data_IF_469284915954
#
_entry.id   IF_469284915954
#
_cell.length_a   1.000
_cell.length_b   1.000
_cell.length_c   1.000
_cell.angle_alpha   90.00
_cell.angle_beta   90.00
_cell.angle_gamma   90.00
#
_symmetry.space_group_name_H-M   'P 1'
#
loop_
_entity.id
_entity.type
_entity.pdbx_description
1 polymer ?
#
# COMPACT_ATOMS: atom_id res chain seq x y z
N UNK A 1 -13.50 9.53 -15.29
CA UNK A 1 -13.33 8.61 -14.69
C UNK A 1 -13.05 8.89 -13.13
N UNK A 2 -14.35 8.88 -12.56
CA UNK A 2 -14.49 8.85 -11.53
C UNK A 2 -14.27 7.05 -10.55
N UNK A 3 -13.50 7.58 -9.61
CA UNK A 3 -12.52 6.17 -8.74
C UNK A 3 -13.39 6.21 -7.60
N UNK A 4 -14.07 5.01 -7.37
CA UNK A 4 -15.22 4.35 -6.35
C UNK A 4 -14.50 4.20 -5.05
N UNK A 5 -13.27 3.13 -5.26
CA UNK A 5 -12.65 2.49 -4.53
C UNK A 5 -11.76 3.56 -3.80
N UNK A 6 -11.76 3.14 -2.30
CA UNK A 6 -11.08 3.93 -1.17
C UNK A 6 -9.61 3.65 -1.34
N UNK A 7 -9.41 2.49 -1.76
CA UNK A 7 -7.95 2.08 -2.08
C UNK A 7 -7.28 3.12 -3.14
N UNK A 8 -7.87 2.26 -4.52
CA UNK A 8 -7.29 3.44 -5.35
C UNK A 8 -7.47 4.91 -5.45
N UNK A 9 -8.29 5.33 -4.70
CA UNK A 9 -8.83 7.02 -4.49
C UNK A 9 -6.84 7.35 -3.13
N UNK A 10 -6.76 6.48 -2.62
CA UNK A 10 -5.64 6.56 -1.44
C UNK A 10 -4.63 6.43 -2.39
N UNK A 11 -4.24 5.68 -2.76
CA UNK A 11 -3.26 4.66 -3.49
C UNK A 11 -2.93 5.72 -4.67
N UNK A 12 -3.75 6.32 -5.59
CA UNK A 12 -3.54 7.63 -6.30
C UNK A 12 -2.89 8.97 -5.95
N UNK A 13 -3.69 9.50 -4.46
CA UNK A 13 -3.24 10.43 -3.85
C UNK A 13 -1.52 10.05 -3.52
N UNK A 14 -1.31 9.31 -2.99
CA UNK A 14 0.19 9.09 -2.38
C UNK A 14 1.34 8.89 -3.93
N UNK A 15 0.84 8.51 -4.93
CA UNK A 15 1.63 8.11 -6.31
C UNK A 15 1.72 9.73 -6.66
N UNK A 16 0.60 10.74 -6.67
CA UNK A 16 0.41 12.05 -7.11
C UNK A 16 1.91 12.89 -6.36
N UNK A 17 1.40 12.97 -4.75
CA UNK A 17 2.60 13.29 -3.78
C UNK A 17 3.70 13.24 -3.70
N UNK A 18 4.12 11.58 -4.56
CA UNK A 18 5.11 11.56 -5.11
C UNK A 18 6.07 12.27 -6.06
N UNK A 19 5.11 12.42 -7.13
CA UNK A 19 5.63 13.06 -8.00
C UNK A 19 5.31 12.44 -9.45
N UNK A 20 4.35 11.29 -9.03
CA UNK A 20 4.07 10.29 -10.07
C UNK A 20 2.39 11.00 -11.17
N UNK A 21 2.53 10.88 -12.28
CA UNK A 21 1.43 10.87 -13.20
C UNK A 21 0.35 10.60 -13.37
N UNK A 22 -1.01 11.25 -13.39
CA UNK A 22 -2.12 10.22 -13.20
C UNK A 22 -2.87 10.93 -14.84
N UNK A 23 -2.96 10.35 -15.64
CA UNK A 23 -3.82 10.72 -16.98
C UNK A 23 -5.22 10.26 -16.89
N UNK A 24 -6.10 10.61 -16.83
CA UNK A 24 -7.72 10.49 -17.30
C UNK A 24 -8.06 10.20 -18.58
N UNK A 25 -8.80 9.27 -18.78
CA UNK A 25 -9.22 8.98 -19.92
C UNK A 25 -10.73 8.15 -19.44
N UNK A 26 -11.26 8.19 -20.53
CA UNK A 26 -12.75 7.93 -20.41
C UNK A 26 -12.87 6.25 -19.64
N UNK A 27 -12.57 5.69 -19.92
CA UNK A 27 -12.64 4.34 -19.72
C UNK A 27 -11.40 3.54 -18.80
N UNK A 28 -10.01 4.57 -18.48
CA UNK A 28 -9.39 4.37 -17.39
C UNK A 28 -8.67 5.28 -16.88
N UNK A 29 -7.63 4.93 -16.09
CA UNK A 29 -6.63 5.82 -15.63
C UNK A 29 -5.22 5.16 -16.11
N UNK A 30 -3.83 6.14 -16.85
CA UNK A 30 -2.75 5.31 -16.79
C UNK A 30 -2.31 6.10 -15.50
N UNK A 31 -1.41 5.61 -14.83
CA UNK A 31 -0.84 5.64 -13.56
C UNK A 31 1.10 5.63 -14.48
N UNK A 32 1.88 6.58 -14.15
CA UNK A 32 3.46 6.76 -14.09
C UNK A 32 3.99 7.40 -12.87
N UNK A 33 5.24 6.39 -12.88
CA UNK A 33 6.44 7.32 -12.19
C UNK A 33 7.22 7.05 -12.53
N UNK A 34 7.46 8.37 -13.43
CA UNK A 34 8.70 8.58 -14.42
C UNK A 34 10.23 8.04 -13.35
N UNK A 35 10.17 8.88 -12.29
CA UNK A 35 11.27 8.23 -11.21
C UNK A 35 11.88 7.38 -11.01
N UNK A 36 10.80 6.09 -11.10
CA UNK A 36 11.23 5.53 -11.09
C UNK A 36 10.13 3.95 -12.04
N UNK A 37 10.45 4.11 -13.32
CA UNK A 37 9.87 3.11 -14.14
C UNK A 37 9.49 2.09 -13.96
N UNK A 38 10.70 1.01 -13.04
CA UNK A 38 10.33 -0.40 -12.67
C UNK A 38 9.42 -0.86 -11.15
N UNK A 39 8.94 0.43 -10.77
CA UNK A 39 7.88 0.54 -9.75
C UNK A 39 6.38 -0.18 -10.81
N UNK A 40 5.80 -1.76 -10.71
CA UNK A 40 5.10 -2.13 -10.99
C UNK A 40 3.50 -1.09 -10.78
N UNK A 41 3.39 -1.41 -9.65
CA UNK A 41 1.82 -0.53 -8.51
C UNK A 41 2.28 1.38 -8.34
N UNK A 42 3.55 1.99 -9.57
CA UNK A 42 3.24 3.20 -9.70
C UNK A 42 3.42 2.89 -11.12
N UNK A 43 3.51 2.34 -12.03
CA UNK A 43 3.35 2.15 -13.32
C UNK A 43 2.04 1.60 -13.81
N UNK A 44 0.81 1.69 -14.15
CA UNK A 44 -0.15 0.65 -14.57
C UNK A 44 -1.21 1.33 -14.86
N UNK A 45 -2.12 0.73 -15.52
CA UNK A 45 -3.68 1.23 -15.89
C UNK A 45 -4.79 0.26 -14.68
N UNK A 46 -5.49 1.96 -14.09
CA UNK A 46 -6.35 1.76 -13.40
C UNK A 46 -7.96 1.52 -14.57
N UNK A 47 -8.37 0.08 -14.36
CA UNK A 47 -9.56 0.32 -15.35
C UNK A 47 -10.99 0.48 -14.44
N UNK A 48 -11.96 1.03 -14.97
CA UNK A 48 -13.16 1.29 -14.72
C UNK A 48 -13.94 0.20 -14.53
N UNK A 49 -14.12 -0.71 -15.30
CA UNK A 49 -14.56 -2.27 -15.30
C UNK A 49 -14.12 -3.13 -15.43
N UNK A 50 -13.97 -4.53 -14.84
CA UNK A 50 -13.70 -5.91 -15.16
C UNK A 50 -13.56 -5.94 -16.89
N UNK A 51 -12.66 -6.62 -17.39
CA UNK A 51 -12.85 -7.19 -18.80
C UNK A 51 -13.71 -8.28 -18.71
N UNK A 52 -14.87 -8.39 -19.88
CA UNK A 52 -15.81 -9.69 -19.72
C UNK A 52 -15.41 -10.62 -20.32
N UNK A 53 -13.95 -10.88 -21.46
CA UNK A 53 -13.44 -11.88 -21.81
C UNK A 53 -11.57 -11.99 -21.86
N UNK A 54 -11.27 -12.83 -22.75
CA UNK A 54 -9.97 -12.22 -22.56
C UNK A 54 -9.76 -12.04 -24.22
N UNK A 55 -10.38 -11.59 -25.14
CA UNK A 55 -10.40 -10.59 -26.13
C UNK A 55 -10.16 -9.10 -25.58
N UNK A 56 -10.76 -8.98 -24.44
CA UNK A 56 -10.63 -7.76 -23.98
C UNK A 56 -9.53 -6.93 -23.02
N UNK A 57 -9.11 -8.25 -22.53
CA UNK A 57 -7.90 -8.93 -21.72
C UNK A 57 -7.00 -8.35 -22.79
N UNK A 58 -6.57 -8.79 -23.89
CA UNK A 58 -5.43 -8.48 -24.97
C UNK A 58 -5.73 -7.35 -25.63
N UNK A 59 -7.01 -6.52 -25.53
CA UNK A 59 -6.61 -5.11 -26.13
C UNK A 59 -6.18 -4.30 -24.93
N UNK A 60 -6.84 -4.45 -23.83
CA UNK A 60 -5.58 -4.03 -22.38
C UNK A 60 -4.19 -4.43 -22.18
N UNK A 61 -4.06 -5.48 -22.71
CA UNK A 61 -2.45 -5.79 -22.85
C UNK A 61 -1.93 -5.08 -23.83
N UNK A 62 -2.57 -4.39 -24.99
CA UNK A 62 -2.11 -3.70 -25.94
C UNK A 62 -2.19 -2.29 -25.91
N UNK A 63 -3.14 -1.80 -24.88
CA UNK A 63 -2.91 -0.68 -24.22
C UNK A 63 -2.12 -0.81 -23.26
N UNK A 64 -1.54 -1.28 -22.57
CA UNK A 64 -0.22 -1.32 -21.74
C UNK A 64 0.59 -1.49 -22.49
N UNK A 65 1.29 -1.88 -23.30
CA UNK A 65 2.19 -1.97 -24.27
C UNK A 65 2.39 -0.54 -24.92
N UNK A 66 1.34 -0.16 -25.42
CA UNK A 66 1.66 1.06 -26.13
C UNK A 66 1.94 2.30 -25.06
N UNK A 67 1.61 2.40 -23.77
CA UNK A 67 1.63 3.26 -22.81
C UNK A 67 3.15 3.40 -22.07
N UNK A 68 3.56 2.05 -21.77
CA UNK A 68 4.92 1.81 -21.56
C UNK A 68 5.38 0.58 -22.30
N UNK A 69 6.20 0.91 -22.84
CA UNK A 69 6.89 -0.03 -24.52
C UNK A 69 8.26 -0.49 -23.87
N UNK A 70 8.59 0.05 -22.75
CA UNK A 70 10.00 -0.05 -21.95
C UNK A 70 9.71 -1.30 -20.79
N UNK A 71 8.01 -1.51 -20.56
CA UNK A 71 7.88 -2.42 -19.11
C UNK A 71 8.44 -3.50 -19.21
N UNK A 72 8.44 -4.42 -18.44
CA UNK A 72 9.05 -5.77 -18.45
C UNK A 72 7.84 -6.67 -17.64
N UNK A 73 6.64 -5.98 -16.50
CA UNK A 73 5.87 -6.35 -16.45
C UNK A 73 5.03 -5.71 -16.69
N UNK A 74 3.46 -6.32 -16.96
CA UNK A 74 1.84 -5.70 -16.83
C UNK A 74 1.07 -5.51 -15.58
N UNK A 75 0.95 -4.51 -15.04
CA UNK A 75 -0.47 -4.34 -13.90
C UNK A 75 -1.42 -3.49 -14.23
N UNK A 76 -2.26 -3.95 -13.82
CA UNK A 76 -3.93 -3.42 -14.20
C UNK A 76 -4.89 -3.79 -12.41
N UNK A 77 -5.34 -2.23 -12.40
CA UNK A 77 -6.49 -2.42 -11.30
C UNK A 77 -7.56 -2.21 -11.63
N UNK A 78 -8.62 -2.70 -11.32
CA UNK A 78 -9.59 -2.79 -11.71
C UNK A 78 -10.68 -1.89 -10.50
N UNK A 79 -11.50 -0.81 -10.76
CA UNK A 79 -12.30 0.44 -9.73
C UNK A 79 -13.36 -0.66 -9.59
N UNK A 80 -13.62 -0.23 -7.84
CA UNK A 80 -15.56 -0.55 -7.34
C UNK A 80 -14.73 -0.80 -5.93
N UNK A 81 -15.81 -1.26 -5.38
CA UNK A 81 -15.60 -1.59 -4.11
C UNK A 81 -16.28 -2.86 -3.79
N UNK A 82 -16.43 -4.12 -4.64
CA UNK A 82 -17.57 -4.80 -4.01
C UNK A 82 -16.95 -6.35 -5.52
N UNK A 83 -15.94 -6.15 -5.76
CA UNK A 83 -15.55 -6.60 -6.49
C UNK A 83 -15.26 -7.97 -5.99
N UNK A 84 -15.04 -9.16 -7.26
CA UNK A 84 -14.96 -10.92 -6.40
C UNK A 84 -13.85 -11.43 -7.09
N UNK A 85 -12.30 -12.19 -6.70
CA UNK A 85 -11.57 -12.69 -7.47
C UNK A 85 -12.28 -13.20 -8.75
N UNK A 86 -13.10 -13.37 -8.76
CA UNK A 86 -14.23 -14.31 -10.30
C UNK A 86 -13.81 -13.36 -11.08
N UNK A 87 -14.34 -11.92 -10.83
CA UNK A 87 -14.24 -10.60 -11.54
C UNK A 87 -13.23 -10.70 -12.54
N UNK A 88 -11.79 -11.24 -12.36
CA UNK A 88 -10.67 -11.08 -12.94
C UNK A 88 -10.34 -12.41 -13.56
N UNK A 89 -10.87 -13.41 -13.40
CA UNK A 89 -11.25 -14.56 -14.16
C UNK A 89 -10.48 -14.59 -15.79
N UNK A 90 -10.86 -13.49 -16.76
CA UNK A 90 -10.01 -13.52 -18.01
C UNK A 90 -8.71 -13.17 -17.88
N UNK A 91 -8.26 -12.21 -16.71
CA UNK A 91 -6.53 -11.68 -17.07
C UNK A 91 -6.24 -13.29 -16.06
N UNK A 92 -6.93 -14.40 -15.41
CA UNK A 92 -5.40 -15.19 -15.25
C UNK A 92 -5.77 -16.32 -16.14
N UNK A 93 -7.02 -16.54 -17.40
CA UNK A 93 -7.09 -17.55 -18.43
C UNK A 93 -5.71 -16.65 -19.22
N UNK A 94 -5.29 -15.67 -19.03
CA UNK A 94 -4.22 -15.46 -20.31
C UNK A 94 -2.98 -15.57 -19.39
N UNK A 95 -2.84 -15.79 -18.41
CA UNK A 95 -1.64 -15.99 -17.07
C UNK A 95 -1.14 -14.92 -16.48
N UNK A 96 -2.05 -14.50 -15.83
CA UNK A 96 -1.86 -13.30 -15.01
C UNK A 96 -1.97 -13.68 -13.35
N UNK A 97 -1.19 -13.24 -12.40
CA UNK A 97 -1.36 -13.56 -11.41
C UNK A 97 -2.64 -12.12 -10.99
N UNK A 98 -3.78 -12.61 -9.81
CA UNK A 98 -4.79 -12.22 -9.44
C UNK A 98 -4.08 -11.96 -7.81
N UNK A 99 -4.94 -10.60 -7.43
CA UNK A 99 -4.69 -10.10 -5.82
C UNK A 99 -6.05 -9.79 -6.07
N UNK A 100 -6.45 -9.64 -4.33
CA UNK A 100 -7.72 -9.44 -3.99
C UNK A 100 -7.47 -9.14 -2.60
N UNK A 101 -6.86 -7.46 -2.44
CA UNK A 101 -7.13 -7.24 -1.14
C UNK A 101 -8.43 -6.46 -0.35
N UNK A 102 -8.37 -6.69 0.79
CA UNK A 102 -9.33 -6.30 1.61
C UNK A 102 -8.71 -4.74 1.99
N UNK A 103 -10.12 -3.93 1.86
CA UNK A 103 -9.82 -2.36 2.05
C UNK A 103 -10.87 -2.52 3.51
N UNK A 104 -9.75 -1.86 4.38
CA UNK A 104 -10.04 -1.45 6.00
C UNK A 104 -10.63 -0.32 6.19
N UNK A 105 -11.08 0.13 6.99
CA UNK A 105 -11.26 1.85 7.21
C UNK A 105 -11.82 2.08 8.88
N UNK A 106 -11.34 2.88 9.77
CA UNK A 106 -11.81 3.26 10.89
C UNK A 106 -11.97 4.34 11.10
N UNK A 107 -13.03 4.52 11.78
CA UNK A 107 -13.83 6.13 11.89
C UNK A 107 -13.30 6.51 13.86
N UNK A 108 -12.96 5.41 14.43
CA UNK A 108 -12.56 5.74 15.83
C UNK A 108 -11.81 4.41 16.02
N UNK A 109 -10.59 3.93 17.30
CA UNK A 109 -9.59 2.89 17.72
C UNK A 109 -9.99 2.94 18.21
N UNK A 110 -9.40 1.95 19.59
CA UNK A 110 -9.34 1.17 20.93
C UNK A 110 -7.86 0.61 20.91
N UNK A 111 -7.58 0.50 22.31
CA UNK A 111 -6.41 -0.45 22.24
C UNK A 111 -6.47 -1.75 22.05
N UNK A 112 -5.33 -2.37 21.61
CA UNK A 112 -5.32 -3.68 21.48
C UNK A 112 -5.16 -4.77 22.31
N UNK A 113 -5.62 -5.58 22.31
CA UNK A 113 -6.12 -6.52 22.95
C UNK A 113 -4.53 -7.47 24.51
N UNK A 114 -3.43 -7.08 23.88
CA UNK A 114 -2.44 -7.19 24.25
C UNK A 114 -1.41 -6.21 23.76
N UNK A 115 -1.17 -5.02 24.60
CA UNK A 115 -0.14 -3.59 23.95
C UNK A 115 0.89 -4.53 24.20
N UNK A 116 1.91 -3.66 23.74
CA UNK A 116 3.39 -3.71 23.66
C UNK A 116 3.82 -2.79 24.95
N UNK A 117 4.27 -2.86 25.87
CA UNK A 117 4.46 -1.37 26.83
C UNK A 117 6.39 -1.63 27.12
N UNK A 118 6.81 -2.09 26.44
CA UNK A 118 8.46 -2.41 26.57
C UNK A 118 8.86 -1.40 25.75
N UNK A 119 8.32 -1.35 24.62
CA UNK A 119 9.19 -0.68 23.23
C UNK A 119 8.69 1.09 23.23
N UNK A 120 9.44 1.66 22.81
CA UNK A 120 9.26 3.10 22.55
C UNK A 120 8.72 3.35 21.07
N UNK A 121 7.87 4.31 21.04
CA UNK A 121 6.99 4.53 19.81
C UNK A 121 7.19 5.81 19.52
N UNK A 122 7.99 6.22 18.45
CA UNK A 122 8.07 7.10 18.14
C UNK A 122 8.19 7.37 16.38
N UNK A 123 8.24 8.38 16.06
CA UNK A 123 8.02 9.05 14.99
C UNK A 123 9.81 8.91 14.23
N UNK A 124 10.19 8.13 12.92
CA UNK A 124 11.32 8.19 12.56
C UNK A 124 11.67 9.81 12.26
N UNK A 125 13.07 10.36 12.61
CA UNK A 125 13.38 11.80 12.00
C UNK A 125 15.38 11.61 12.02
N UNK A 126 16.27 10.70 12.20
CA UNK A 126 17.32 10.12 11.64
C UNK A 126 17.46 9.78 11.07
N UNK A 127 18.63 10.02 9.94
CA UNK A 127 19.52 9.07 8.72
C UNK A 127 19.47 7.83 9.34
N UNK A 128 19.92 7.51 10.80
CA UNK A 128 20.04 6.58 11.23
C UNK A 128 18.42 5.50 11.29
N UNK A 129 17.82 5.75 11.50
CA UNK A 129 16.29 5.42 11.59
C UNK A 129 16.00 5.22 10.23
N UNK A 130 15.80 6.09 9.36
CA UNK A 130 15.70 5.40 7.89
C UNK A 130 16.26 4.31 7.45
N UNK A 131 17.43 4.02 7.53
CA UNK A 131 18.57 3.19 7.45
C UNK A 131 17.89 2.20 7.93
N UNK A 132 17.61 2.18 9.05
CA UNK A 132 16.93 0.48 10.12
C UNK A 132 15.44 0.28 9.36
N UNK A 133 15.08 1.16 8.81
CA UNK A 133 13.04 1.22 8.12
C UNK A 133 13.52 0.47 6.82
N UNK A 134 14.54 0.74 5.86
CA UNK A 134 15.14 -0.21 4.81
C UNK A 134 15.54 -1.35 5.15
N UNK A 135 16.79 -1.58 6.39
CA UNK A 135 17.02 -2.76 6.87
C UNK A 135 15.36 -3.98 7.00
N UNK A 136 15.10 -3.62 7.93
CA UNK A 136 13.57 -3.58 7.99
C UNK A 136 12.88 -4.20 7.05
N UNK A 137 12.40 -3.69 6.04
CA UNK A 137 12.20 -4.02 4.63
C UNK A 137 12.60 -5.01 3.95
N UNK A 138 14.20 -5.28 3.94
CA UNK A 138 15.06 -6.14 3.76
C UNK A 138 14.92 -7.66 4.58
N UNK A 139 14.98 -7.23 5.74
CA UNK A 139 14.38 -8.64 6.44
C UNK A 139 13.44 -9.15 6.89
N UNK A 140 12.51 -9.04 5.41
CA UNK A 140 11.56 -10.22 5.52
C UNK A 140 11.30 -11.58 5.10
N UNK A 141 10.22 -12.42 5.01
CA UNK A 141 10.67 -13.72 4.74
C UNK A 141 10.88 -14.37 3.52
N UNK A 142 10.11 -13.75 2.43
CA UNK A 142 10.32 -13.52 1.03
C UNK A 142 11.65 -13.26 0.43
N UNK A 143 12.74 -14.43 0.00
CA UNK A 143 13.87 -14.22 -0.75
C UNK A 143 13.26 -12.89 -1.84
N UNK A 144 14.32 -11.68 -1.43
CA UNK A 144 13.94 -10.60 -1.43
C UNK A 144 13.55 -10.14 -3.17
N UNK A 145 11.88 -10.38 -3.63
CA UNK A 145 12.02 -9.91 -4.57
C UNK A 145 11.89 -8.08 -4.61
N UNK A 146 12.46 -7.56 -3.96
CA UNK A 146 12.67 -6.45 -4.02
C UNK A 146 14.24 -6.10 -4.14
N UNK A 147 15.17 -5.52 -4.85
CA UNK A 147 16.29 -5.32 -4.79
C UNK A 147 16.44 -4.18 -4.19
N UNK A 148 17.56 -3.79 -3.13
CA UNK A 148 18.16 -2.79 -2.27
C UNK A 148 17.59 -1.26 -3.26
N UNK A 149 17.98 -1.32 -3.99
CA UNK A 149 18.11 0.08 -4.88
C UNK A 149 16.52 0.44 -5.00
N UNK A 150 15.41 -0.59 -4.94
CA UNK A 150 14.55 -0.52 -5.26
C UNK A 150 13.85 -0.13 -4.06
N UNK A 151 13.88 -0.84 -2.74
CA UNK A 151 13.56 -0.24 -1.29
C UNK A 151 14.20 1.33 -1.03
N UNK A 152 15.30 1.68 -1.10
CA UNK A 152 15.74 2.63 -0.86
C UNK A 152 15.08 3.94 -1.65
N UNK A 153 14.95 3.57 -2.85
CA UNK A 153 14.44 5.09 -3.84
C UNK A 153 12.56 4.20 -3.19
N UNK A 154 12.12 3.47 -2.70
CA UNK A 154 10.83 3.97 -2.18
C UNK A 154 10.93 4.51 -0.40
N UNK A 155 12.18 4.06 0.26
CA UNK A 155 12.64 4.50 1.59
C UNK A 155 12.35 6.80 1.14
N UNK A 156 13.24 6.57 0.18
CA UNK A 156 13.30 7.94 0.15
C UNK A 156 12.22 8.70 -0.90
N UNK A 157 11.23 8.15 -2.04
CA UNK A 157 9.91 8.89 -1.86
C UNK A 157 9.11 8.87 -0.58
N UNK A 158 9.45 7.76 0.35
CA UNK A 158 8.27 8.43 1.67
C UNK A 158 9.10 9.59 2.36
N UNK A 159 10.08 9.65 2.45
CA UNK A 159 10.87 10.57 3.30
C UNK A 159 10.87 11.98 2.48
N UNK A 160 10.68 11.83 1.63
CA UNK A 160 9.74 12.99 0.40
C UNK A 160 8.60 13.36 0.66
N UNK A 161 7.59 12.26 1.14
CA UNK A 161 6.05 12.79 1.85
C UNK A 161 6.53 13.27 3.24
N UNK A 162 6.61 12.91 3.68
CA UNK A 162 7.26 13.33 5.47
C UNK A 162 7.82 14.32 5.26
N UNK A 163 8.82 15.07 4.66
CA UNK A 163 9.39 15.91 4.40
C UNK A 163 8.17 17.37 3.74
N UNK A 164 7.34 16.63 3.02
CA UNK A 164 6.45 17.71 2.47
C UNK A 164 4.86 17.74 3.25
N UNK A 165 5.63 17.36 4.85
CA UNK A 165 3.98 17.55 5.36
C UNK A 165 2.64 16.61 5.46
N UNK A 166 2.81 15.45 4.36
CA UNK A 166 1.77 14.99 4.03
C UNK A 166 1.06 13.70 5.62
N UNK A 167 2.35 13.46 6.80
CA UNK A 167 2.30 12.66 7.26
C UNK A 167 3.54 12.42 8.00
N UNK A 168 3.95 10.98 8.65
CA UNK A 168 4.52 10.61 9.25
C UNK A 168 5.08 9.39 8.97
N UNK A 169 6.21 8.68 9.14
CA UNK A 169 6.62 6.99 9.61
C UNK A 169 6.71 6.95 11.06
N UNK A 170 6.28 6.16 11.33
CA UNK A 170 6.62 5.74 13.02
C UNK A 170 7.05 4.65 12.96
N UNK A 171 7.78 4.22 14.10
CA UNK A 171 8.68 2.66 14.42
C UNK A 171 8.68 2.82 16.12
N UNK A 172 8.00 1.11 16.06
CA UNK A 172 8.57 0.62 18.11
C UNK A 172 10.07 0.30 17.94
N UNK A 173 10.32 0.70 18.93
CA UNK A 173 11.91 0.80 19.42
C UNK A 173 12.59 0.34 20.43
N UNK A 174 13.64 -0.86 20.57
CA UNK A 174 14.33 -0.97 22.18
C UNK A 174 15.50 -1.19 21.83
N UNK A 175 15.53 -0.41 22.40
CA UNK A 175 17.49 0.09 22.59
C UNK A 175 17.97 0.75 21.56
N UNK A 176 17.53 1.49 20.93
CA UNK A 176 17.29 2.57 19.60
C UNK A 176 17.45 1.08 18.28
N UNK A 177 17.41 0.23 18.60
CA UNK A 177 16.90 -0.88 17.47
C UNK A 177 15.47 -0.75 16.59
N UNK A 178 15.20 -0.78 15.65
CA UNK A 178 13.96 -0.83 15.12
C UNK A 178 13.33 -2.16 14.53
N UNK A 179 12.26 -2.33 15.54
CA UNK A 179 11.18 -3.70 15.60
C UNK A 179 10.58 -3.32 14.28
N UNK A 180 9.63 -2.72 14.53
CA UNK A 180 8.31 -2.25 13.55
C UNK A 180 7.78 -0.66 13.47
N UNK A 181 7.74 -0.88 11.69
CA UNK A 181 7.47 0.02 11.62
C UNK A 181 6.29 0.24 10.39
N UNK A 182 5.36 1.18 10.15
CA UNK A 182 4.91 1.85 9.37
C UNK A 182 4.59 3.25 9.22
N UNK A 183 3.89 3.82 7.86
CA UNK A 183 3.76 4.99 7.37
C UNK A 183 2.23 5.55 8.37
N UNK A 184 1.23 6.69 8.07
CA UNK A 184 0.68 7.28 7.91
C UNK A 184 0.34 8.62 7.06
N UNK A 185 -0.01 9.12 6.23
CA UNK A 185 -0.09 9.84 5.03
C UNK A 185 -1.65 10.16 4.90
N UNK A 186 -2.12 11.86 4.49
CA UNK A 186 -2.92 11.89 4.22
C UNK A 186 -3.04 12.03 2.79
N UNK A 187 -4.01 11.48 2.73
CA UNK A 187 -4.53 11.00 0.71
C UNK A 187 -5.49 12.53 0.53
N UNK A 188 -6.25 12.81 0.91
CA UNK A 188 -6.97 13.90 1.28
C UNK A 188 -7.79 14.36 2.10
N UNK A 189 -8.47 16.04 2.48
CA UNK A 189 -8.89 16.07 3.50
C UNK A 189 -9.89 14.77 4.02
N UNK A 190 -9.78 14.99 5.23
CA UNK A 190 -10.52 13.91 6.23
C UNK A 190 -9.83 12.68 5.71
N UNK A 191 -9.19 12.03 5.00
CA UNK A 191 -8.95 10.62 4.84
C UNK A 191 -7.28 10.42 4.80
N UNK A 192 -6.98 9.49 5.77
CA UNK A 192 -5.59 8.85 5.54
C UNK A 192 -4.86 7.80 5.14
N UNK A 193 -4.12 7.53 4.68
CA UNK A 193 -4.07 5.87 4.43
C UNK A 193 -2.81 5.45 4.98
N UNK A 194 -2.44 4.00 5.60
CA UNK A 194 -1.38 3.69 6.26
C UNK A 194 -0.62 3.19 5.22
N UNK A 195 0.97 2.85 5.17
CA UNK A 195 1.80 2.32 4.27
C UNK A 195 2.20 1.31 4.95
N UNK A 196 2.66 -0.03 4.50
CA UNK A 196 3.92 -1.04 4.53
C UNK A 196 3.77 -1.24 6.35
N UNK A 197 2.82 -1.59 6.68
CA UNK A 197 3.01 -2.43 8.13
C UNK A 197 3.81 -3.76 8.14
N UNK A 198 5.23 -3.00 8.77
CA UNK A 198 6.15 -4.16 9.08
C UNK A 198 6.49 -4.26 10.79
N UNK A 199 7.03 -5.80 10.76
CA UNK A 199 7.77 -6.43 11.90
C UNK A 199 8.16 -7.18 11.78
N UNK A 200 10.05 -6.85 11.78
CA UNK A 200 11.07 -8.06 12.36
C UNK A 200 10.11 -9.03 12.69
N UNK A 201 11.18 -10.39 11.88
CA UNK A 201 10.86 -11.71 12.14
C UNK A 201 10.86 -11.75 13.54
N UNK A 202 11.67 -12.17 14.10
CA UNK A 202 12.22 -12.21 15.81
C UNK A 202 11.41 -11.28 16.72
N UNK A 203 10.81 -9.96 16.13
CA UNK A 203 9.99 -9.34 17.17
C UNK A 203 8.47 -9.78 17.35
N UNK A 204 8.19 -10.83 16.24
CA UNK A 204 7.05 -10.68 15.70
C UNK A 204 5.99 -11.68 17.34
N UNK A 205 4.90 -11.39 17.58
CA UNK A 205 4.10 -12.08 18.31
C UNK A 205 4.00 -11.11 19.87
N UNK A 206 4.97 -10.06 19.78
CA UNK A 206 5.31 -9.35 20.84
C UNK A 206 4.25 -8.16 21.46
N UNK A 207 3.11 -7.96 20.36
CA UNK A 207 1.93 -7.14 20.44
C UNK A 207 2.71 -5.69 19.96
N UNK A 208 3.73 -5.58 19.31
CA UNK A 208 4.00 -4.08 19.23
C UNK A 208 3.08 -3.48 17.40
N UNK A 209 3.37 -3.95 16.63
CA UNK A 209 2.17 -3.98 15.08
C UNK A 209 0.90 -3.43 15.88
N UNK A 210 0.21 -4.69 16.78
CA UNK A 210 -1.09 -3.45 17.46
C UNK A 210 -1.18 -2.17 18.39
N UNK A 211 -0.27 -2.29 18.57
CA UNK A 211 0.03 -0.89 19.35
C UNK A 211 0.96 0.19 18.68
N UNK A 212 1.26 0.12 17.64
CA UNK A 212 1.84 1.08 16.42
C UNK A 212 0.75 1.04 15.84
N UNK A 213 -0.07 0.60 15.43
CA UNK A 213 -1.10 0.94 14.46
C UNK A 213 -2.52 1.72 15.90
N UNK A 214 -2.18 1.32 16.93
CA UNK A 214 -3.38 2.24 17.40
C UNK A 214 -2.84 3.60 17.63
N UNK A 215 -1.42 3.98 18.23
CA UNK A 215 -0.78 4.96 18.45
C UNK A 215 -0.82 5.88 17.19
N UNK A 216 -0.60 5.29 16.14
CA UNK A 216 -0.48 5.83 14.42
C UNK A 216 -1.99 6.31 14.49
N UNK A 217 -2.84 5.44 14.19
CA UNK A 217 -4.74 5.88 14.61
C UNK A 217 -4.65 6.94 15.07
N UNK A 218 -4.22 7.18 16.07
CA UNK A 218 -4.56 8.04 17.40
C UNK A 218 -3.85 9.46 16.58
N UNK A 219 -2.36 9.56 16.78
CA UNK A 219 -2.26 10.72 15.16
C UNK A 219 -2.36 10.92 14.32
N UNK A 220 -3.35 10.01 13.59
CA UNK A 220 -4.37 10.36 12.48
C UNK A 220 -5.67 11.02 12.97
N UNK A 221 -5.90 10.98 13.82
CA UNK A 221 -7.18 11.46 14.11
C UNK A 221 -6.81 12.73 14.55
N UNK A 222 -6.28 12.87 15.68
CA UNK A 222 -5.54 13.92 16.45
C UNK A 222 -4.62 15.32 15.95
N UNK A 223 -3.80 14.89 14.86
CA UNK A 223 -2.65 15.72 14.30
C UNK A 223 -3.18 15.78 13.02
N UNK A 224 -3.57 14.72 12.64
CA UNK A 224 -3.63 15.35 10.79
C UNK A 224 -5.12 15.36 10.53
N UNK A 225 -5.74 15.61 11.51
CA UNK A 225 -7.39 15.54 11.39
C UNK A 225 -7.98 15.03 10.45
N UNK A 226 -7.77 13.33 10.32
CA UNK A 226 -8.27 12.40 9.54
C UNK A 226 -9.89 12.18 10.62
N UNK A 227 -10.51 12.04 9.70
CA UNK A 227 -12.03 11.31 10.20
C UNK A 227 -12.11 9.59 9.53
N UNK A 228 -11.91 9.15 8.74
CA UNK A 228 -11.62 8.10 8.03
C UNK A 228 -10.34 7.96 7.72
N UNK A 229 -9.27 6.81 8.56
CA UNK A 229 -8.22 5.54 8.68
C UNK A 229 -8.54 4.71 7.37
N UNK A 230 -7.53 4.30 6.25
CA UNK A 230 -8.01 3.63 5.53
C UNK A 230 -6.30 2.83 5.19
N UNK A 231 -6.76 1.64 5.34
CA UNK A 231 -5.91 0.33 5.11
C UNK A 231 -6.60 -1.03 4.62
N UNK A 232 -5.02 -1.52 3.39
CA UNK A 232 -5.27 -2.60 2.94
C UNK A 232 -4.49 -3.70 3.35
N UNK A 233 -5.15 -4.52 2.98
CA UNK A 233 -4.49 -6.46 3.61
C UNK A 233 -4.70 -7.31 2.71
N UNK A 234 -3.62 -7.98 2.43
CA UNK A 234 -4.04 -9.46 2.38
C UNK A 234 -4.89 -9.72 3.35
N UNK A 235 -6.17 -10.67 2.49
CA UNK A 235 -7.45 -11.41 3.39
C UNK A 235 -6.74 -12.44 4.03
N UNK A 236 -5.48 -13.68 3.50
CA UNK A 236 -4.82 -14.55 4.19
C UNK A 236 -3.82 -14.44 5.34
N UNK A 237 -3.22 -13.09 5.05
CA UNK A 237 -2.28 -12.39 6.05
C UNK A 237 -2.69 -12.37 7.31
N UNK A 238 -1.89 -12.97 8.21
CA UNK A 238 -2.32 -12.96 10.08
C UNK A 238 -2.36 -11.43 10.34
N UNK A 239 -1.76 -10.65 10.33
CA UNK A 239 -1.90 -9.01 9.76
C UNK A 239 -3.25 -8.36 10.03
N UNK A 240 -4.39 -8.75 9.30
CA UNK A 240 -5.52 -8.54 9.64
C UNK A 240 -6.39 -8.60 10.47
N UNK A 241 -6.37 -9.42 11.75
CA UNK A 241 -6.44 -9.87 12.53
C UNK A 241 -5.90 -9.13 13.45
N UNK A 242 -4.70 -8.21 13.74
CA UNK A 242 -4.34 -7.54 14.31
C UNK A 242 -5.12 -5.86 13.99
N UNK A 243 -6.13 -5.87 12.88
CA UNK A 243 -6.30 -4.29 12.06
C UNK A 243 -7.51 -4.28 12.92
N UNK A 244 -8.35 -5.35 12.68
CA UNK A 244 -9.73 -5.94 13.52
C UNK A 244 -9.77 -5.47 14.80
N UNK A 245 -8.49 -5.96 15.71
CA UNK A 245 -8.42 -5.65 16.83
C UNK A 245 -8.14 -4.83 17.05
N UNK A 246 -7.94 -3.44 16.79
CA UNK A 246 -7.81 -1.97 16.75
C UNK A 246 -8.95 -0.94 16.33
N UNK A 247 -9.76 -2.04 16.23
CA UNK A 247 -11.19 -1.29 15.35
C UNK A 247 -11.37 -0.90 13.87
N UNK A 248 -10.23 -1.74 13.07
CA UNK A 248 -10.40 -1.64 11.76
C UNK A 248 -11.70 -2.59 11.25
N UNK A 249 -13.04 -1.82 10.33
CA UNK A 249 -13.71 -2.81 9.63
C UNK A 249 -13.42 -2.89 8.17
N UNK A 250 -13.69 -4.27 7.63
CA UNK A 250 -13.29 -4.84 6.05
C UNK A 250 -14.77 -3.84 5.60
N UNK A 251 -14.48 -3.49 4.69
CA UNK A 251 -15.60 -2.27 4.07
C UNK A 251 -15.38 -2.05 2.51
N UNK A 252 -14.01 -2.86 1.71
CA UNK A 252 -14.49 -2.70 0.19
C UNK A 252 -13.26 -4.02 -0.21
N UNK A 253 -13.34 -3.88 -1.53
CA UNK A 253 -12.55 -5.23 -2.51
C UNK A 253 -11.40 -4.07 -3.11
N UNK A 254 -10.26 -4.40 -3.24
CA UNK A 254 -9.07 -4.30 -3.76
C UNK A 254 -9.10 -4.87 -5.21
N UNK A 255 -9.23 -4.91 -6.30
CA UNK A 255 -9.03 -5.98 -7.31
C UNK A 255 -7.77 -5.52 -8.29
N UNK A 256 -7.26 -6.93 -8.42
CA UNK A 256 -5.25 -6.32 -9.03
C UNK A 256 -4.88 -7.38 -9.67
N UNK A 257 -4.64 -7.51 -11.01
CA UNK A 257 -4.40 -8.19 -12.04
C UNK A 257 -2.69 -7.88 -12.63
N UNK A 258 -1.75 -8.87 -12.14
CA UNK A 258 0.14 -8.71 -12.50
C UNK A 258 0.72 -9.59 -12.98
N UNK A 259 1.38 -9.11 -14.61
CA UNK A 259 2.27 -9.99 -14.93
C UNK A 259 4.17 -9.85 -14.71
N UNK A 260 4.69 -10.18 -13.37
CA UNK A 260 5.60 -9.89 -13.38
C UNK A 260 6.73 -10.44 -14.28
N UNK A 261 7.88 -10.01 -14.46
CA UNK A 261 8.88 -10.53 -15.73
C UNK A 261 9.49 -11.84 -15.67
N UNK A 262 9.43 -12.52 -16.54
CA UNK A 262 10.06 -13.64 -16.72
C UNK A 262 11.60 -13.31 -16.20
N UNK A 263 11.97 -14.05 -15.60
CA UNK A 263 13.48 -13.89 -15.08
C UNK A 263 14.07 -14.22 -16.12
#
# INVERSE_FOLDING_TARGET
MDIASLAFRTDLAMLEHSGSLVEHRETHLVVRTPDNPTYWWGNFLLLATAPADTGEVQGWLEAFEREFPDARHRTFGVDGTKGRRGDLAPFAEVGMDLDVSTVMTATAVHEPPRPNTDATYRRLESDADWQQQIALDLAGEEPATHDVDFVTARSEAERRLVAAGYGAWWGAFEDDRLLASMGLFTASPGLARFQNVKTHPDARGRGLAGTLVHRVSRYGFDDLGATTLVMVADPDYLAIRIYRSVGFADTERQLQAERKPSG
#
